data_IF_570547698439
#
_entry.id   IF_570547698439
#
_cell.length_a   1.000
_cell.length_b   1.000
_cell.length_c   1.000
_cell.angle_alpha   90.00
_cell.angle_beta   90.00
_cell.angle_gamma   90.00
#
_symmetry.space_group_name_H-M   'P 1'
#
loop_
_entity.id
_entity.type
_entity.pdbx_description
1 polymer ?
#
# COMPACT_ATOMS: atom_id res chain seq x y z
N UNK A 1 -10.30 10.60 -7.70
CA UNK A 1 -11.46 11.22 -7.03
C UNK A 1 -11.13 12.80 -6.85
N UNK A 2 -11.84 13.47 -7.73
CA UNK A 2 -11.11 14.62 -7.99
C UNK A 2 -10.90 16.01 -6.45
N UNK A 3 -11.94 15.71 -5.45
CA UNK A 3 -11.41 16.08 -4.10
C UNK A 3 -10.46 15.57 -3.41
N UNK A 4 -10.03 14.55 -3.47
CA UNK A 4 -9.33 13.94 -2.52
C UNK A 4 -8.60 13.11 -2.92
N UNK A 5 -6.97 13.62 -2.56
CA UNK A 5 -5.31 13.31 -3.35
C UNK A 5 -5.00 12.57 -1.80
N UNK A 6 -4.56 10.92 -2.51
CA UNK A 6 -4.19 10.57 -1.12
C UNK A 6 -2.91 9.85 -1.75
N UNK A 7 -1.44 9.86 -0.93
CA UNK A 7 -0.05 9.15 -1.22
C UNK A 7 -0.65 8.14 -0.27
N UNK A 8 0.11 6.58 -0.82
CA UNK A 8 0.57 5.49 -0.40
C UNK A 8 2.13 5.33 -0.56
N UNK A 9 2.66 4.89 1.14
CA UNK A 9 4.03 4.60 0.65
C UNK A 9 4.37 2.67 1.15
N UNK A 10 4.41 2.07 0.42
CA UNK A 10 4.50 0.78 0.99
C UNK A 10 6.24 0.10 0.67
N UNK A 11 6.83 -0.90 2.02
CA UNK A 11 7.62 -1.25 1.82
C UNK A 11 7.44 -2.85 2.35
N UNK A 12 7.64 -3.92 1.43
CA UNK A 12 7.54 -5.58 1.87
C UNK A 12 8.64 -5.82 2.48
N UNK A 13 9.10 -5.11 3.84
CA UNK A 13 10.52 -5.74 4.22
C UNK A 13 10.31 -6.84 5.73
N UNK A 14 9.10 -7.37 5.54
CA UNK A 14 8.75 -8.17 6.77
C UNK A 14 9.03 -7.42 8.39
N UNK A 15 8.44 -6.10 8.43
CA UNK A 15 8.29 -5.54 9.39
C UNK A 15 7.82 -4.80 9.35
N UNK A 16 6.40 -4.98 9.90
CA UNK A 16 5.09 -4.50 10.19
C UNK A 16 4.99 -3.24 10.93
N UNK A 17 4.60 -2.46 10.21
CA UNK A 17 3.97 -1.12 10.85
C UNK A 17 3.01 0.06 9.97
N UNK A 18 2.42 0.50 10.63
CA UNK A 18 1.13 1.56 9.89
C UNK A 18 1.16 2.70 10.50
N UNK A 19 0.70 3.41 9.66
CA UNK A 19 0.52 4.64 9.72
C UNK A 19 -0.35 5.55 8.49
N UNK A 20 -1.52 5.52 9.20
CA UNK A 20 -2.91 5.54 8.32
C UNK A 20 -3.95 6.73 8.66
N UNK A 21 -4.07 7.57 7.70
CA UNK A 21 -4.87 8.99 7.83
C UNK A 21 -6.18 8.45 7.74
N UNK A 22 -6.59 7.49 7.43
CA UNK A 22 -8.36 7.13 7.00
C UNK A 22 -8.86 7.57 8.10
N UNK A 23 -10.23 8.56 7.68
CA UNK A 23 -11.18 9.02 8.26
C UNK A 23 -12.02 8.04 8.85
N UNK A 24 -12.11 6.95 8.97
CA UNK A 24 -13.37 5.95 9.26
C UNK A 24 -12.78 4.89 10.18
N UNK A 25 -13.01 4.70 11.36
CA UNK A 25 -12.44 4.24 12.31
C UNK A 25 -12.20 2.35 11.55
N UNK A 26 -13.25 2.01 10.78
CA UNK A 26 -13.30 0.08 10.10
C UNK A 26 -12.70 0.47 9.49
N UNK A 27 -12.43 1.26 8.31
CA UNK A 27 -11.63 1.04 7.10
C UNK A 27 -10.51 1.08 7.67
N UNK A 28 -9.94 2.10 8.92
CA UNK A 28 -8.85 2.59 9.15
C UNK A 28 -8.10 1.40 9.78
N UNK A 29 -9.03 0.63 10.66
CA UNK A 29 -9.16 -0.97 11.29
C UNK A 29 -8.65 -2.19 10.30
N UNK A 30 -9.38 -1.72 9.71
CA UNK A 30 -8.77 -2.99 8.58
C UNK A 30 -7.45 -2.95 8.06
N UNK A 31 -7.09 -1.40 7.29
CA UNK A 31 -5.99 -1.04 6.93
C UNK A 31 -4.62 -1.46 7.34
N UNK A 32 -4.64 -0.97 8.75
CA UNK A 32 -4.18 -1.28 10.12
C UNK A 32 -3.01 -2.89 10.00
N UNK A 33 -4.85 -3.84 10.49
CA UNK A 33 -4.52 -5.55 10.17
C UNK A 33 -4.11 -6.31 9.45
N UNK A 34 -4.56 -5.28 8.04
CA UNK A 34 -3.50 -6.10 6.64
C UNK A 34 -2.41 -5.56 6.85
N UNK A 35 -1.81 -4.67 7.33
CA UNK A 35 -0.58 -4.44 6.85
C UNK A 35 0.69 -5.28 8.36
N UNK A 36 -0.22 -5.18 9.46
CA UNK A 36 0.37 -6.09 10.40
C UNK A 36 0.63 -7.70 10.17
N UNK A 37 -0.64 -8.08 9.54
CA UNK A 37 -0.62 -9.25 8.79
C UNK A 37 0.31 -9.45 8.04
N UNK A 38 0.04 -9.04 7.24
CA UNK A 38 0.89 -9.03 5.77
C UNK A 38 2.99 -8.67 5.86
N UNK A 39 3.09 -8.07 7.37
CA UNK A 39 4.12 -7.96 7.68
C UNK A 39 4.89 -6.77 6.72
N UNK A 40 4.01 -5.65 6.25
CA UNK A 40 4.72 -4.80 5.31
C UNK A 40 4.84 -3.19 6.56
N UNK A 41 5.18 -2.62 5.83
CA UNK A 41 5.59 -1.18 6.45
C UNK A 41 4.64 -0.38 5.64
N UNK A 42 3.38 -0.13 6.30
CA UNK A 42 2.73 0.99 5.12
C UNK A 42 2.33 2.54 5.90
N UNK A 43 2.12 3.38 4.98
CA UNK A 43 1.56 5.04 5.44
C UNK A 43 1.20 5.10 4.33
N UNK A 44 -0.27 5.65 4.98
CA UNK A 44 -1.01 6.20 3.79
C UNK A 44 -1.16 7.81 4.17
N UNK A 45 -0.96 8.67 3.68
CA UNK A 45 -1.28 9.77 3.60
C UNK A 45 -2.55 10.64 2.71
N UNK A 46 -3.39 11.45 3.39
CA UNK A 46 -4.16 11.98 2.60
C UNK A 46 -3.97 13.32 2.78
N UNK A 47 -3.51 13.98 1.69
CA UNK A 47 -2.89 15.25 0.80
C UNK A 47 -4.18 16.18 1.22
N UNK A 48 -4.98 16.05 0.01
CA UNK A 48 -6.82 16.68 0.35
C UNK A 48 -7.41 16.01 -0.01
N UNK A 49 -8.77 16.57 0.73
CA UNK A 49 -10.01 15.72 0.69
C UNK A 49 -10.92 16.53 1.66
N UNK A 50 -12.21 16.38 1.09
CA UNK A 50 -13.44 17.37 2.47
C UNK A 50 -13.79 15.99 2.55
N UNK A 51 -14.58 15.37 1.69
CA UNK A 51 -15.70 14.11 1.94
C UNK A 51 -15.18 13.12 2.16
N UNK A 52 -15.53 12.61 3.54
CA UNK A 52 -14.50 11.35 4.13
C UNK A 52 -14.86 9.71 3.52
N UNK A 53 -15.90 9.71 2.74
CA UNK A 53 -16.00 9.02 1.57
C UNK A 53 -15.06 8.70 0.69
N UNK A 54 -15.17 9.84 0.08
CA UNK A 54 -14.09 9.78 -1.24
C UNK A 54 -12.85 9.74 -0.92
N UNK A 55 -12.09 10.49 0.21
CA UNK A 55 -11.16 10.11 1.26
C UNK A 55 -10.69 8.51 1.09
N UNK A 56 -11.77 7.58 1.83
CA UNK A 56 -11.64 6.21 2.24
C UNK A 56 -11.58 5.79 0.53
N UNK A 57 -12.10 6.47 -0.04
CA UNK A 57 -12.33 5.34 -1.78
C UNK A 57 -10.86 5.46 -2.43
N UNK A 58 -10.41 6.85 -2.07
CA UNK A 58 -8.89 7.23 -2.78
C UNK A 58 -8.02 6.59 -1.45
N UNK A 59 -8.28 6.06 -0.35
CA UNK A 59 -7.57 5.32 0.05
C UNK A 59 -7.01 3.98 -0.22
N UNK A 60 -8.36 3.65 -0.54
CA UNK A 60 -8.16 1.83 -1.27
C UNK A 60 -7.50 1.79 -2.50
N UNK A 61 -7.55 2.86 -3.55
CA UNK A 61 -7.22 2.96 -4.51
C UNK A 61 -5.44 3.08 -4.55
N UNK A 62 -5.79 4.10 -3.87
CA UNK A 62 -3.71 4.05 -3.91
C UNK A 62 -3.18 3.16 -3.33
N UNK A 63 -4.03 2.32 -2.13
CA UNK A 63 -3.38 1.11 -1.64
C UNK A 63 -3.45 -0.17 -2.42
N UNK A 64 -4.26 -0.16 -3.41
CA UNK A 64 -4.37 -1.25 -4.25
C UNK A 64 -3.51 -1.04 -5.54
N UNK A 65 -3.30 -0.05 -5.78
CA UNK A 65 -2.13 0.30 -6.97
C UNK A 65 -0.84 -0.06 -6.25
N UNK A 66 -0.55 0.73 -5.13
CA UNK A 66 0.83 0.71 -4.69
C UNK A 66 1.04 -0.59 -4.32
N UNK A 67 0.57 -1.53 -3.95
CA UNK A 67 0.21 -3.43 -3.58
C UNK A 67 0.82 -3.87 -4.91
N UNK A 68 0.00 -3.66 -6.04
CA UNK A 68 -0.28 -4.10 -7.21
C UNK A 68 1.87 -3.73 -7.90
N UNK A 69 2.23 -2.71 -7.96
CA UNK A 69 3.47 -2.11 -8.39
C UNK A 69 4.79 -2.70 -7.27
N UNK A 70 4.57 -3.09 -5.65
CA UNK A 70 5.24 -3.57 -5.09
C UNK A 70 5.23 -5.18 -5.22
N UNK A 71 4.64 -6.05 -5.54
CA UNK A 71 4.08 -7.32 -5.85
C UNK A 71 4.84 -7.15 -7.44
N UNK A 72 4.78 -6.17 -8.40
CA UNK A 72 4.97 -6.89 -9.64
C UNK A 72 7.06 -6.54 -9.53
N UNK A 73 7.33 -5.20 -8.73
CA UNK A 73 8.57 -5.30 -9.08
C UNK A 73 9.39 -6.43 -7.97
N UNK A 74 8.97 -7.09 -7.27
CA UNK A 74 9.45 -8.14 -6.61
C UNK A 74 9.47 -9.16 -7.16
N UNK A 75 8.63 -9.49 -8.19
CA UNK A 75 8.19 -10.46 -9.08
C UNK A 75 9.47 -10.54 -10.46
N UNK A 76 9.53 -8.91 -10.68
CA UNK A 76 10.61 -9.15 -11.88
C UNK A 76 11.99 -9.04 -11.00
N UNK A 77 12.36 -8.72 -10.20
CA UNK A 77 13.60 -9.21 -8.98
C UNK A 77 13.66 -10.45 -9.34
N UNK A 78 13.03 -11.08 -8.56
CA UNK A 78 12.80 -12.79 -8.57
C UNK A 78 13.19 -13.34 -9.92
N UNK A 79 12.18 -13.08 -10.85
CA UNK A 79 12.51 -13.83 -11.96
C UNK A 79 13.81 -12.92 -13.08
N UNK A 80 14.28 -11.75 -12.33
CA UNK A 80 16.30 -11.54 -12.92
C UNK A 80 17.61 -12.57 -12.04
N UNK A 81 16.68 -12.80 -11.36
CA UNK A 81 17.63 -13.64 -10.07
C UNK A 81 17.58 -15.33 -10.78
N UNK A 82 16.22 -15.47 -11.18
CA UNK A 82 16.66 -16.91 -11.85
C UNK A 82 17.00 -17.19 -13.10
N UNK A 83 16.83 -16.13 -13.73
CA UNK A 83 17.54 -15.92 -15.25
C UNK A 83 19.14 -16.03 -14.97
N UNK A 84 19.44 -15.30 -14.06
CA UNK A 84 20.93 -15.46 -13.98
C UNK A 84 21.78 -16.74 -13.39
N UNK A 85 20.91 -17.35 -12.44
CA UNK A 85 21.15 -18.86 -11.71
C UNK A 85 21.26 -19.64 -13.17
N UNK A 86 20.01 -19.70 -14.14
CA UNK A 86 20.46 -20.50 -15.09
C UNK A 86 21.49 -20.26 -16.51
N UNK A 87 21.75 -18.96 -16.34
CA UNK A 87 22.92 -18.34 -16.97
C UNK A 87 24.36 -19.40 -16.40
N UNK A 88 24.26 -18.77 -15.29
CA UNK A 88 25.14 -19.50 -14.47
C UNK A 88 25.75 -20.74 -14.64
#
# INVERSE_FOLDING_TARGET
MDDALVMTSLDIVDRPYAEIDCPDPLYHHFMRSFAMSAGITLHIMVIRGYDDHHIVEASFKSLGLCLKNAIKKRNNELSTKDRAEVKG
#
